data_IF_416881373366
#
_entry.id   IF_416881373366
#
_cell.length_a   1.000
_cell.length_b   1.000
_cell.length_c   1.000
_cell.angle_alpha   90.00
_cell.angle_beta   90.00
_cell.angle_gamma   90.00
#
_symmetry.space_group_name_H-M   'P 1'
#
loop_
_entity.id
_entity.type
_entity.pdbx_description
1 polymer ?
#
# COMPACT_ATOMS: atom_id res chain seq x y z
N UNK A 1 -0.83 -11.61 49.73
CA UNK A 1 -0.69 -12.78 48.06
C UNK A 1 -1.10 -12.68 47.02
N UNK A 2 -1.30 -11.55 46.55
CA UNK A 2 -1.82 -11.35 45.75
C UNK A 2 -1.75 -12.52 43.81
N UNK A 3 -2.15 -13.20 43.70
CA UNK A 3 -1.73 -14.41 42.79
C UNK A 3 -0.74 -13.33 41.78
N UNK A 4 0.02 -13.73 41.28
CA UNK A 4 0.78 -13.48 40.18
C UNK A 4 0.95 -13.77 38.92
N UNK A 5 -0.28 -15.10 38.82
CA UNK A 5 -0.56 -15.59 37.81
C UNK A 5 -1.76 -15.22 36.73
N UNK A 6 -2.72 -14.12 37.85
CA UNK A 6 -3.64 -13.43 37.04
C UNK A 6 -3.58 -12.48 35.99
N UNK A 7 -1.76 -11.78 36.75
CA UNK A 7 -1.08 -11.07 35.88
C UNK A 7 -0.55 -11.10 34.88
N UNK A 8 0.17 -12.28 35.01
CA UNK A 8 0.92 -13.06 33.84
C UNK A 8 -0.26 -13.65 32.51
N UNK A 9 -0.80 -13.92 33.21
CA UNK A 9 -2.04 -13.80 32.01
C UNK A 9 -3.28 -12.57 31.37
N UNK A 10 -3.05 -11.44 32.25
CA UNK A 10 -3.38 -10.37 31.41
C UNK A 10 -2.26 -9.62 30.34
N UNK A 11 -0.96 -10.27 30.73
CA UNK A 11 0.19 -9.75 29.85
C UNK A 11 0.59 -10.64 28.95
N UNK A 12 0.06 -11.62 28.58
CA UNK A 12 -0.35 -12.62 27.50
C UNK A 12 -0.58 -12.18 26.19
N UNK A 13 -1.49 -11.20 26.82
CA UNK A 13 -2.76 -10.54 25.66
C UNK A 13 -2.23 -8.98 24.37
N UNK A 14 -0.86 -8.64 25.49
CA UNK A 14 0.00 -7.64 24.74
C UNK A 14 0.66 -7.34 23.48
N UNK A 15 0.39 -8.73 22.84
CA UNK A 15 0.63 -8.41 21.06
C UNK A 15 -0.95 -8.97 20.77
N UNK A 16 -0.85 -8.59 19.55
CA UNK A 16 -2.36 -9.07 18.87
C UNK A 16 -1.60 -10.42 18.77
N UNK A 17 -2.49 -11.71 18.78
CA UNK A 17 -1.82 -13.33 18.52
C UNK A 17 -1.53 -12.99 16.66
N UNK A 18 -0.24 -12.29 16.58
CA UNK A 18 0.43 -12.53 15.10
C UNK A 18 0.66 -13.75 14.54
N UNK A 19 0.14 -14.76 15.06
CA UNK A 19 -0.16 -16.07 14.52
C UNK A 19 -0.45 -16.19 13.13
N UNK A 20 -0.87 -15.60 12.29
CA UNK A 20 -1.75 -14.91 11.39
C UNK A 20 -0.38 -14.22 10.58
N UNK A 21 -0.52 -13.98 8.93
CA UNK A 21 0.41 -13.18 8.00
C UNK A 21 -0.22 -12.07 8.57
N UNK A 22 -1.17 -11.94 8.01
CA UNK A 22 -2.28 -10.48 8.18
C UNK A 22 -2.25 -10.14 9.71
N UNK A 23 -2.26 -10.58 10.67
CA UNK A 23 -1.83 -10.22 12.52
C UNK A 23 -0.26 -9.49 12.48
N UNK A 24 0.61 -9.47 11.32
CA UNK A 24 1.48 -9.07 11.42
C UNK A 24 1.60 -7.95 10.56
N UNK A 25 0.88 -8.12 9.79
CA UNK A 25 0.59 -6.86 8.47
C UNK A 25 -0.13 -5.47 9.22
N UNK A 26 -1.10 -5.96 9.86
CA UNK A 26 -1.94 -5.21 10.79
C UNK A 26 -1.01 -4.28 12.28
N UNK A 27 -0.11 -5.46 12.57
CA UNK A 27 0.59 -4.64 13.65
C UNK A 27 1.61 -3.75 13.01
N UNK A 28 2.05 -3.82 11.84
CA UNK A 28 2.85 -3.04 10.91
C UNK A 28 2.67 -1.61 10.71
N UNK A 29 1.00 -2.24 10.35
CA UNK A 29 0.48 -0.81 9.87
C UNK A 29 -0.38 0.09 10.60
N UNK A 30 -0.76 -0.24 11.87
CA UNK A 30 -1.10 0.36 13.23
C UNK A 30 0.04 1.03 13.55
N UNK A 31 1.22 0.39 13.41
CA UNK A 31 2.96 0.97 14.11
C UNK A 31 3.51 2.43 13.34
N UNK A 32 3.01 1.83 12.14
CA UNK A 32 3.37 3.19 10.96
C UNK A 32 2.23 3.85 10.93
N UNK A 33 1.59 3.88 10.64
CA UNK A 33 -0.06 4.90 10.55
C UNK A 33 0.71 5.51 11.62
N UNK A 34 0.71 5.22 13.06
CA UNK A 34 0.84 5.89 14.32
C UNK A 34 2.06 7.03 14.25
N UNK A 35 3.14 6.33 13.92
CA UNK A 35 3.95 7.47 13.25
C UNK A 35 3.78 8.60 12.59
N UNK A 36 3.31 8.17 11.67
CA UNK A 36 2.61 9.01 10.34
C UNK A 36 1.37 10.35 10.83
N UNK A 37 0.71 10.17 12.14
CA UNK A 37 -0.08 10.81 12.53
C UNK A 37 0.47 11.96 13.18
N UNK A 38 1.70 11.75 13.77
CA UNK A 38 1.88 12.48 14.41
C UNK A 38 2.71 13.99 13.80
N UNK A 39 2.74 13.75 12.42
CA UNK A 39 4.01 14.60 11.48
C UNK A 39 2.47 15.32 10.82
N UNK A 40 2.73 16.68 10.69
CA UNK A 40 2.30 18.05 10.07
C UNK A 40 1.66 17.31 8.66
N UNK A 41 0.23 18.09 8.06
CA UNK A 41 0.32 18.15 6.33
C UNK A 41 -0.27 16.89 5.90
N UNK A 42 -0.68 16.11 6.75
CA UNK A 42 -1.54 14.81 6.07
C UNK A 42 -2.87 14.59 6.65
N UNK A 43 -4.01 14.45 6.13
CA UNK A 43 -5.01 14.11 6.36
C UNK A 43 -5.10 12.23 6.80
N UNK A 44 -5.84 12.04 7.78
CA UNK A 44 -5.61 10.81 8.67
C UNK A 44 -6.22 9.47 7.45
N UNK A 45 -7.41 9.38 7.14
CA UNK A 45 -8.20 8.49 5.62
C UNK A 45 -6.30 8.18 4.82
N UNK A 46 -6.02 9.24 4.16
CA UNK A 46 -5.18 9.44 3.51
C UNK A 46 -3.77 8.27 3.85
N UNK A 47 -3.37 9.15 4.37
CA UNK A 47 -1.90 8.27 5.35
C UNK A 47 -1.92 6.68 5.86
N UNK A 48 -3.39 6.62 6.57
CA UNK A 48 -3.67 5.14 6.84
C UNK A 48 -4.30 4.39 5.33
N UNK A 49 -4.31 4.75 4.45
CA UNK A 49 -4.61 4.15 3.20
C UNK A 49 -3.28 3.95 2.50
N UNK A 50 -2.39 4.98 2.50
CA UNK A 50 -1.20 5.12 1.90
C UNK A 50 0.02 3.56 2.78
N UNK A 51 -0.27 3.83 3.98
CA UNK A 51 0.71 2.96 4.94
C UNK A 51 -0.24 1.42 4.60
N UNK A 52 -1.72 1.39 4.95
CA UNK A 52 -1.96 0.05 4.62
C UNK A 52 -1.16 -0.60 3.22
N UNK A 53 -1.58 0.29 2.42
CA UNK A 53 -0.76 0.04 1.17
C UNK A 53 0.37 -0.75 0.89
N UNK A 54 1.32 0.04 1.61
CA UNK A 54 2.86 -0.05 2.02
C UNK A 54 3.21 -1.93 2.79
N UNK A 55 1.98 -1.45 3.99
CA UNK A 55 2.14 -2.60 4.59
C UNK A 55 1.81 -4.32 3.32
N UNK A 56 1.06 -4.29 2.63
CA UNK A 56 0.18 -4.75 1.86
C UNK A 56 1.38 -5.27 0.82
N UNK A 57 1.97 -4.46 0.28
CA UNK A 57 2.68 -4.51 -0.70
C UNK A 57 4.54 -5.20 -0.19
N UNK A 58 4.91 -4.23 1.15
CA UNK A 58 5.72 -5.38 1.84
C UNK A 58 5.13 -6.88 2.15
N UNK A 59 4.51 -7.10 2.62
CA UNK A 59 3.69 -8.49 2.82
C UNK A 59 4.11 -9.75 0.99
N UNK A 60 3.81 -9.03 0.13
CA UNK A 60 4.07 -9.62 -1.11
C UNK A 60 5.24 -9.45 -1.57
N UNK A 61 5.99 -9.01 -1.21
CA UNK A 61 7.36 -8.96 -1.56
C UNK A 61 7.63 -10.35 -0.76
N UNK A 62 7.78 -9.84 0.45
CA UNK A 62 8.03 -11.03 1.45
C UNK A 62 7.72 -12.26 1.25
N UNK A 63 6.20 -12.28 0.41
CA UNK A 63 5.87 -13.88 0.46
C UNK A 63 6.03 -14.45 -0.98
N UNK A 64 6.42 -13.71 -2.00
CA UNK A 64 6.33 -14.03 -3.27
C UNK A 64 7.31 -13.70 -3.79
N UNK A 65 8.80 -13.17 -3.21
CA UNK A 65 10.21 -12.57 -3.90
C UNK A 65 9.97 -11.79 -4.62
N UNK A 66 8.58 -11.02 -5.18
CA UNK A 66 8.75 -9.96 -6.06
C UNK A 66 9.40 -8.77 -5.54
N UNK A 67 9.56 -8.00 -7.06
CA UNK A 67 10.02 -6.81 -7.39
C UNK A 67 9.11 -5.93 -7.25
N UNK A 68 8.75 -5.17 -6.15
CA UNK A 68 7.86 -4.46 -5.73
C UNK A 68 8.30 -3.42 -5.45
N UNK A 69 7.60 -1.52 -6.20
CA UNK A 69 7.96 -0.34 -5.86
C UNK A 69 6.78 0.48 -5.30
N UNK A 70 7.12 1.23 -4.72
CA UNK A 70 5.64 2.27 -4.55
C UNK A 70 5.95 3.48 -4.85
N UNK A 71 5.08 4.26 -5.56
CA UNK A 71 5.27 5.63 -5.96
C UNK A 71 3.68 6.40 -4.88
N UNK A 72 4.00 7.30 -4.33
CA UNK A 72 2.60 7.84 -3.80
C UNK A 72 2.57 9.47 -4.43
N UNK A 73 1.27 9.61 -4.89
CA UNK A 73 0.53 10.62 -5.68
C UNK A 73 -0.10 11.30 -4.97
N UNK A 74 -0.74 10.53 -3.89
CA UNK A 74 -1.73 11.51 -3.01
C UNK A 74 -1.25 12.42 -2.34
N UNK A 75 -1.04 13.81 -2.48
CA UNK A 75 -0.36 14.49 -1.53
C UNK A 75 -0.65 14.59 -0.06
N UNK A 76 -1.95 14.18 0.28
CA UNK A 76 -2.49 13.99 1.60
C UNK A 76 -1.85 12.92 2.33
N UNK A 77 -1.25 12.05 2.08
CA UNK A 77 -0.90 11.26 2.68
C UNK A 77 0.59 11.37 2.26
N UNK A 78 1.50 12.44 2.01
CA UNK A 78 2.92 12.50 1.89
C UNK A 78 3.14 12.11 3.42
N UNK A 79 2.82 12.54 4.76
CA UNK A 79 3.45 11.88 5.94
C UNK A 79 3.54 10.31 6.15
N UNK A 80 3.03 9.51 5.21
CA UNK A 80 3.22 7.67 5.48
C UNK A 80 3.99 7.78 4.73
N UNK A 81 5.17 8.48 3.80
CA UNK A 81 6.45 8.16 3.46
C UNK A 81 7.35 8.07 4.54
N UNK A 82 7.14 9.31 5.18
CA UNK A 82 8.34 9.82 5.99
C UNK A 82 8.42 8.42 7.38
N UNK A 83 6.95 8.17 7.73
CA UNK A 83 7.24 7.20 8.76
C UNK A 83 7.21 5.90 8.34
N UNK A 84 7.08 5.00 7.14
CA UNK A 84 7.47 3.94 6.84
C UNK A 84 9.17 4.13 6.55
N UNK A 85 9.60 5.20 6.14
CA UNK A 85 11.09 5.00 6.01
C UNK A 85 11.68 5.43 7.33
N UNK A 86 10.55 5.63 8.17
CA UNK A 86 11.57 5.51 9.99
C UNK A 86 11.11 3.77 10.06
N UNK A 87 10.23 3.34 10.09
CA UNK A 87 10.14 2.02 10.06
C UNK A 87 10.52 1.01 9.69
N UNK A 88 11.33 0.97 8.31
CA UNK A 88 12.55 0.50 7.46
C UNK A 88 13.95 1.20 8.27
N UNK A 89 13.86 1.81 8.87
CA UNK A 89 15.27 2.31 9.47
C UNK A 89 16.42 2.54 8.41
N UNK A 90 16.06 3.42 6.94
CA UNK A 90 16.58 4.18 6.30
C UNK A 90 16.69 5.51 6.72
N UNK A 91 15.51 6.03 7.46
CA UNK A 91 16.06 7.51 8.07
C UNK A 91 15.62 7.73 9.74
N UNK A 92 16.20 8.54 10.07
CA UNK A 92 16.50 8.96 11.73
C UNK A 92 14.81 10.16 11.90
N UNK A 93 13.90 9.16 12.85
CA UNK A 93 12.87 10.13 14.03
C UNK A 93 12.88 12.00 13.27
N UNK A 94 12.30 12.52 12.71
CA UNK A 94 12.24 13.67 12.44
C UNK A 94 12.72 14.31 10.83
N UNK A 95 13.58 13.57 10.31
CA UNK A 95 14.08 13.82 9.27
C UNK A 95 13.98 14.43 7.46
N UNK A 96 12.69 13.20 7.72
CA UNK A 96 11.87 13.62 6.24
C UNK A 96 10.71 14.54 6.24
N UNK A 97 10.27 15.35 7.45
CA UNK A 97 9.11 15.65 7.46
C UNK A 97 9.12 17.20 6.85
N UNK A 98 10.65 18.04 6.42
CA UNK A 98 11.01 18.79 5.12
C UNK A 98 10.62 18.97 3.55
N UNK A 99 11.28 17.87 3.28
CA UNK A 99 11.54 17.06 1.92
C UNK A 99 10.26 16.58 1.63
N UNK A 100 9.71 15.58 2.38
CA UNK A 100 8.29 15.43 1.53
C UNK A 100 7.06 16.02 1.13
N UNK A 101 7.23 16.76 2.34
CA UNK A 101 5.91 17.96 2.17
C UNK A 101 6.18 18.97 1.16
N UNK A 102 7.73 19.64 0.44
CA UNK A 102 7.49 20.10 -0.23
C UNK A 102 7.71 19.35 -2.14
N UNK A 103 7.61 18.21 -2.14
CA UNK A 103 7.44 17.58 -3.32
C UNK A 103 6.23 16.37 -3.75
N UNK A 104 5.61 16.04 -2.75
CA UNK A 104 4.16 15.74 -2.92
C UNK A 104 3.44 16.52 -3.70
N UNK A 105 3.49 17.06 -4.68
CA UNK A 105 2.82 18.47 -5.75
C UNK A 105 2.53 18.40 -6.99
N UNK A 106 2.60 17.16 -7.88
CA UNK A 106 2.40 17.28 -8.73
C UNK A 106 2.10 16.16 -9.61
N UNK A 107 1.04 15.93 -10.93
CA UNK A 107 0.55 15.00 -11.30
C UNK A 107 0.96 14.05 -12.61
N UNK A 108 2.37 13.62 -11.93
CA UNK A 108 3.02 12.60 -12.68
C UNK A 108 3.54 10.94 -12.48
N UNK A 109 2.47 10.61 -11.49
CA UNK A 109 3.38 9.64 -10.47
C UNK A 109 2.81 8.23 -11.40
N UNK A 110 1.96 8.29 -12.15
CA UNK A 110 1.79 7.36 -13.08
C UNK A 110 2.95 7.51 -14.27
N UNK A 111 3.46 8.83 -14.74
CA UNK A 111 4.59 8.93 -15.59
C UNK A 111 5.64 8.20 -15.05
N UNK A 112 5.88 8.65 -13.89
CA UNK A 112 7.09 8.02 -13.43
C UNK A 112 7.32 6.83 -13.09
N UNK A 113 6.08 6.43 -12.73
CA UNK A 113 6.14 5.03 -12.48
C UNK A 113 6.36 4.35 -14.05
N UNK A 114 5.47 4.61 -14.60
CA UNK A 114 5.44 4.19 -16.21
C UNK A 114 7.41 3.99 -16.99
N UNK A 115 7.68 5.59 -16.34
CA UNK A 115 9.04 5.19 -17.04
C UNK A 115 10.30 4.32 -15.86
N UNK A 116 9.59 3.96 -14.70
CA UNK A 116 10.36 3.95 -13.63
C UNK A 116 10.74 1.90 -14.04
N UNK A 117 9.28 1.39 -15.01
CA UNK A 117 9.25 -0.19 -15.61
C UNK A 117 10.16 -0.17 -16.52
N UNK A 118 10.19 0.76 -17.80
CA UNK A 118 10.75 0.73 -19.00
C UNK A 118 12.03 -0.10 -18.85
N UNK A 119 12.07 -1.30 -19.52
CA UNK A 119 13.45 -2.19 -20.03
C UNK A 119 13.88 -3.03 -18.63
N UNK A 120 12.89 -3.13 -17.53
CA UNK A 120 12.67 -3.37 -15.89
C UNK A 120 11.83 -4.89 -16.08
N UNK A 121 11.91 -5.75 -16.98
CA UNK A 121 11.11 -6.95 -17.03
C UNK A 121 11.21 -7.87 -15.17
N UNK A 122 9.82 -8.28 -14.67
CA UNK A 122 9.80 -8.54 -13.62
C UNK A 122 9.76 -7.30 -12.50
N UNK A 123 9.90 -6.20 -13.00
CA UNK A 123 9.55 -4.91 -11.71
C UNK A 123 8.34 -4.82 -11.69
N UNK A 124 7.34 -4.91 -10.14
CA UNK A 124 6.16 -3.99 -10.64
C UNK A 124 6.19 -2.75 -9.50
N UNK A 125 5.61 -1.66 -10.62
CA UNK A 125 5.66 -0.49 -9.97
C UNK A 125 3.99 -0.21 -9.20
N UNK A 126 3.95 -0.08 -8.15
CA UNK A 126 2.65 0.46 -7.37
C UNK A 126 2.26 1.78 -7.22
N UNK A 127 1.51 2.28 -7.88
CA UNK A 127 1.31 3.96 -8.12
C UNK A 127 0.40 3.78 -7.47
N UNK A 128 0.00 4.81 -6.16
CA UNK A 128 -0.91 5.52 -5.75
C UNK A 128 -1.91 6.87 -6.12
N UNK A 129 -2.58 6.95 -6.26
CA UNK A 129 -3.04 8.20 -7.16
C UNK A 129 -4.21 8.74 -7.15
N UNK A 130 -4.40 9.88 -7.40
CA UNK A 130 -5.98 10.47 -7.19
C UNK A 130 -6.74 10.42 -8.24
N UNK A 131 -8.06 11.08 -8.53
CA UNK A 131 -8.88 10.87 -9.74
C UNK A 131 -8.58 11.43 -10.92
N UNK A 132 -8.05 12.80 -10.77
CA UNK A 132 -7.56 13.72 -12.02
C UNK A 132 -6.47 13.23 -12.64
N UNK A 133 -5.57 12.92 -11.64
CA UNK A 133 -4.20 11.87 -12.01
C UNK A 133 -4.60 10.68 -13.02
N UNK A 134 -5.87 9.97 -12.37
CA UNK A 134 -5.76 8.63 -12.78
C UNK A 134 -6.49 8.70 -14.60
N UNK A 135 -7.30 9.83 -14.49
CA UNK A 135 -8.14 10.40 -15.58
C UNK A 135 -7.45 10.86 -16.48
N UNK A 136 -6.38 11.31 -16.32
CA UNK A 136 -6.29 12.25 -17.52
C UNK A 136 -4.19 11.64 -17.89
N UNK A 137 -3.83 10.98 -17.19
CA UNK A 137 -2.64 10.27 -17.31
C UNK A 137 -2.26 8.64 -17.88
N UNK A 138 -3.95 8.25 -17.92
CA UNK A 138 -4.26 7.01 -18.25
C UNK A 138 -3.18 6.46 -19.93
N UNK A 139 -3.20 7.32 -20.82
CA UNK A 139 -2.66 7.06 -22.11
C UNK A 139 -0.96 6.62 -22.10
N UNK A 140 -0.62 6.95 -20.56
CA UNK A 140 0.78 6.09 -20.69
C UNK A 140 1.03 4.95 -20.95
N UNK A 141 -0.10 3.88 -20.89
CA UNK A 141 -0.06 2.34 -20.70
C UNK A 141 0.49 2.44 -21.78
N UNK A 142 -0.01 3.08 -23.38
CA UNK A 142 0.64 2.68 -24.51
C UNK A 142 2.06 3.19 -25.02
N UNK A 143 2.87 3.12 -23.78
CA UNK A 143 4.32 3.27 -23.75
C UNK A 143 5.13 1.70 -23.50
N UNK A 144 4.47 0.81 -22.70
CA UNK A 144 4.22 -0.08 -21.95
C UNK A 144 4.41 -1.44 -22.70
N UNK A 145 5.53 -2.12 -23.19
CA UNK A 145 5.86 -3.00 -24.10
C UNK A 145 5.86 -4.31 -22.90
N UNK A 146 5.14 -5.53 -23.12
CA UNK A 146 4.88 -6.57 -21.95
C UNK A 146 5.59 -7.67 -21.85
N UNK A 147 7.03 -7.50 -22.97
CA UNK A 147 7.55 -8.50 -23.40
C UNK A 147 8.93 -7.75 -22.94
N UNK A 148 9.35 -6.39 -22.47
CA UNK A 148 10.27 -5.97 -21.91
C UNK A 148 10.97 -5.16 -20.94
N UNK A 149 9.49 -5.09 -20.60
CA UNK A 149 9.17 -3.80 -19.17
C UNK A 149 8.75 -4.13 -18.55
N UNK A 150 8.73 -3.43 -17.19
CA UNK A 150 7.89 -4.54 -15.52
C UNK A 150 6.39 -3.89 -16.02
N UNK A 151 5.39 -4.03 -14.86
CA UNK A 151 4.34 -3.54 -14.58
C UNK A 151 4.20 -2.57 -13.86
N UNK A 152 3.07 -1.45 -14.24
CA UNK A 152 2.61 -0.76 -13.02
C UNK A 152 1.25 -1.01 -12.58
N UNK A 153 0.84 -1.05 -11.16
CA UNK A 153 -0.14 -1.23 -10.82
C UNK A 153 -0.53 -0.10 -9.82
N UNK A 154 -2.01 0.56 -10.96
CA UNK A 154 -2.55 2.04 -10.46
C UNK A 154 -3.37 1.46 -9.08
N UNK A 155 -3.25 2.59 -8.17
CA UNK A 155 -4.45 2.19 -7.06
C UNK A 155 -4.56 3.95 -6.71
N UNK A 156 -6.05 3.87 -7.26
CA UNK A 156 -6.91 4.61 -7.04
C UNK A 156 -7.89 5.24 -6.05
N UNK A 157 -7.31 6.56 -5.25
CA UNK A 157 -7.34 6.40 -3.70
C UNK A 157 -9.37 7.28 -3.92
N UNK A 158 -9.69 6.93 -3.09
CA UNK A 158 -11.38 7.58 -3.03
C UNK A 158 -11.58 8.22 -4.47
N UNK A 159 -12.01 7.62 -5.31
CA UNK A 159 -12.27 8.32 -6.70
C UNK A 159 -13.87 8.64 -5.77
N UNK A 160 -14.64 9.87 -6.95
CA UNK A 160 -16.18 10.63 -7.04
C UNK A 160 -17.18 9.49 -8.04
N UNK A 161 -16.38 9.05 -9.08
CA UNK A 161 -16.74 8.13 -9.32
C UNK A 161 -17.38 6.96 -9.10
N UNK A 162 -18.68 6.63 -9.55
CA UNK A 162 -19.21 5.10 -9.07
C UNK A 162 -18.72 3.96 -9.94
N UNK A 163 -19.24 3.19 -9.14
CA UNK A 163 -18.63 1.68 -9.63
C UNK A 163 -19.34 1.60 -11.22
N UNK A 164 -20.04 2.28 -12.05
CA UNK A 164 -20.47 1.79 -13.71
C UNK A 164 -19.62 2.78 -14.21
N UNK A 165 -19.66 4.32 -13.65
CA UNK A 165 -18.89 5.40 -14.17
C UNK A 165 -17.03 4.96 -14.07
N UNK A 166 -16.24 4.39 -13.42
CA UNK A 166 -15.42 3.52 -13.72
C UNK A 166 -15.31 2.84 -14.32
N UNK A 167 -16.54 1.83 -14.48
CA UNK A 167 -15.98 0.83 -15.22
C UNK A 167 -15.97 1.05 -16.91
N UNK A 168 -17.22 2.01 -17.16
CA UNK A 168 -16.99 3.17 -18.50
C UNK A 168 -15.66 4.28 -19.08
N UNK A 169 -14.96 4.48 -17.84
CA UNK A 169 -13.80 5.25 -17.88
C UNK A 169 -12.73 4.27 -18.08
N UNK A 170 -12.49 3.13 -17.65
CA UNK A 170 -10.90 2.73 -17.25
C UNK A 170 -11.74 1.30 -18.09
N UNK A 171 -12.04 0.66 -18.16
CA UNK A 171 -12.03 -0.57 -19.25
C UNK A 171 -12.26 -0.52 -20.45
N UNK A 172 -12.68 0.58 -21.57
CA UNK A 172 -12.24 1.14 -22.73
C UNK A 172 -11.04 1.26 -23.03
N UNK A 173 -10.01 1.89 -21.75
CA UNK A 173 -9.10 2.35 -21.65
C UNK A 173 -7.67 1.30 -21.54
N UNK A 174 -7.78 -0.33 -21.34
CA UNK A 174 -7.24 -1.51 -20.97
C UNK A 174 -7.07 -1.36 -19.67
N UNK A 175 -7.99 -0.93 -18.74
CA UNK A 175 -7.75 -1.44 -16.93
C UNK A 175 -9.21 -1.66 -16.71
N UNK A 176 -9.02 -3.00 -15.97
CA UNK A 176 -9.70 -3.39 -14.70
C UNK A 176 -9.64 -2.69 -13.62
N UNK A 177 -11.14 -2.23 -12.88
CA UNK A 177 -11.03 -1.82 -11.80
C UNK A 177 -11.33 -2.88 -10.42
N UNK A 178 -10.63 -3.61 -9.70
CA UNK A 178 -10.76 -4.37 -8.77
C UNK A 178 -11.03 -3.07 -7.66
N UNK A 179 -12.03 -2.99 -7.46
CA UNK A 179 -12.80 -2.31 -6.13
C UNK A 179 -12.28 -3.00 -4.56
N UNK A 180 -11.99 -2.15 -3.83
CA UNK A 180 -11.79 -2.99 -2.19
C UNK A 180 -12.63 -1.93 -1.51
N UNK A 181 -13.19 -1.90 -0.57
CA UNK A 181 -13.30 -1.16 0.37
C UNK A 181 -15.05 -1.53 1.14
N UNK A 182 -16.14 0.35 0.49
CA UNK A 182 -17.57 0.25 1.17
C UNK A 182 -18.32 -0.28 0.01
N UNK A 183 -17.87 -0.19 -1.37
CA UNK A 183 -18.24 -1.12 -2.11
C UNK A 183 -17.91 -2.13 -2.59
N UNK A 184 -17.63 -3.38 -1.93
CA UNK A 184 -17.35 -4.51 -2.08
C UNK A 184 -17.46 -5.36 -1.72
N UNK A 185 -16.78 -4.98 -0.04
CA UNK A 185 -16.17 -5.70 1.10
C UNK A 185 -16.11 -5.68 2.18
N UNK A 186 -16.58 -4.57 2.90
CA UNK A 186 -17.13 -3.78 4.33
C UNK A 186 -18.53 -3.63 4.24
N UNK A 187 -18.69 -5.10 4.54
CA UNK A 187 -20.24 -4.86 4.87
C UNK A 187 -20.71 -4.44 6.11
N UNK A 188 -21.10 -3.15 6.44
CA UNK A 188 -21.48 -2.32 7.89
C UNK A 188 -20.32 -2.49 8.95
N UNK A 189 -19.91 -1.62 9.09
CA UNK A 189 -19.17 -0.70 10.27
C UNK A 189 -17.27 -1.04 9.59
N UNK A 190 -16.48 -0.35 9.47
CA UNK A 190 -15.24 0.18 8.99
C UNK A 190 -14.17 -0.72 9.69
N UNK A 191 -14.43 -2.07 9.78
CA UNK A 191 -12.97 -2.94 10.59
C UNK A 191 -12.15 -3.12 9.82
N UNK A 192 -11.09 -2.49 10.17
CA UNK A 192 -9.72 -2.84 9.76
C UNK A 192 -9.20 -4.26 9.23
N UNK A 193 -9.82 -5.15 10.21
CA UNK A 193 -8.94 -6.69 9.73
C UNK A 193 -9.88 -6.73 8.47
N UNK A 194 -11.38 -6.50 8.51
CA UNK A 194 -11.89 -6.83 6.82
C UNK A 194 -11.45 -6.22 5.45
N UNK A 195 -11.40 -5.35 5.68
CA UNK A 195 -9.99 -4.32 4.79
C UNK A 195 -9.25 -5.05 4.61
N UNK A 196 -8.20 -5.40 5.71
CA UNK A 196 -6.95 -6.36 5.53
C UNK A 196 -7.30 -7.68 4.19
N UNK A 197 -7.99 -8.12 4.42
CA UNK A 197 -8.75 -9.34 3.77
C UNK A 197 -9.19 -8.93 2.58
N UNK A 198 -9.87 -8.13 2.21
CA UNK A 198 -9.71 -7.03 0.64
C UNK A 198 -9.26 -7.16 0.66
N UNK A 199 -8.36 -6.18 0.96
CA UNK A 199 -6.65 -5.50 0.51
C UNK A 199 -6.01 -7.14 -0.13
N UNK A 200 -5.45 -7.57 0.86
CA UNK A 200 -4.56 -9.02 0.73
C UNK A 200 -5.43 -9.58 -0.30
N UNK A 201 -6.42 -10.12 -0.94
CA UNK A 201 -7.33 -10.94 -1.75
C UNK A 201 -6.92 -9.92 -3.05
N UNK A 202 -7.49 -8.49 -3.52
CA UNK A 202 -7.60 -7.83 -4.53
C UNK A 202 -6.16 -7.53 -4.84
N UNK A 203 -4.87 -7.70 -3.85
CA UNK A 203 -3.56 -7.67 -4.40
C UNK A 203 -3.19 -8.78 -4.88
N UNK A 204 -3.33 -9.80 -4.54
CA UNK A 204 -3.33 -11.06 -5.16
C UNK A 204 -3.59 -11.39 -6.50
N UNK A 205 -5.24 -10.99 -7.16
CA UNK A 205 -5.86 -10.79 -8.24
C UNK A 205 -4.96 -10.11 -8.87
N UNK A 206 -4.90 -9.31 -8.72
CA UNK A 206 -3.73 -8.38 -9.56
C UNK A 206 -2.60 -8.77 -9.81
N UNK A 207 -2.15 -8.95 -9.02
CA UNK A 207 -0.71 -9.46 -8.97
C UNK A 207 -0.17 -10.69 -9.92
N UNK A 208 -1.45 -11.77 -10.08
CA UNK A 208 -1.28 -13.04 -10.73
C UNK A 208 -1.99 -12.42 -12.31
N UNK A 209 -2.71 -11.37 -12.45
CA UNK A 209 -3.08 -11.10 -13.85
C UNK A 209 -2.17 -10.45 -14.22
N UNK A 210 -1.26 -9.86 -13.45
CA UNK A 210 0.17 -9.01 -14.11
C UNK A 210 0.84 -10.17 -14.65
N UNK A 211 1.27 -10.90 -14.48
CA UNK A 211 2.17 -12.26 -13.72
C UNK A 211 0.99 -13.47 -15.40
N UNK A 212 0.02 -13.33 -15.39
CA UNK A 212 -0.33 -13.94 -16.68
C UNK A 212 -0.42 -13.05 -17.85
N UNK A 213 -0.88 -11.81 -17.56
CA UNK A 213 -0.35 -10.86 -19.09
C UNK A 213 0.91 -10.72 -19.46
N UNK A 214 1.80 -11.10 -18.81
CA UNK A 214 3.57 -10.44 -18.95
C UNK A 214 3.82 -11.95 -19.48
N UNK A 215 3.70 -13.01 -19.06
CA UNK A 215 3.69 -14.58 -19.75
C UNK A 215 3.12 -14.69 -20.70
N UNK A 216 1.80 -14.14 -20.72
CA UNK A 216 1.34 -14.60 -22.37
C UNK A 216 1.68 -13.67 -23.73
N UNK A 217 2.03 -12.14 -22.97
CA UNK A 217 2.94 -11.58 -23.71
C UNK A 217 4.36 -12.08 -24.35
N UNK A 218 5.00 -12.58 -23.33
CA UNK A 218 6.56 -13.44 -23.34
C UNK A 218 6.49 -14.54 -24.68
N UNK A 219 5.07 -15.36 -24.27
CA UNK A 219 4.67 -16.30 -25.30
C UNK A 219 4.25 -16.11 -26.69
N UNK A 220 3.65 -14.58 -26.91
CA UNK A 220 2.99 -14.36 -28.01
C UNK A 220 1.74 -14.51 -28.00
N UNK A 221 1.37 -14.55 -26.95
CA UNK A 221 -0.30 -14.70 -27.12
C UNK A 221 -0.94 -13.75 -26.36
N UNK A 222 0.02 -12.46 -27.05
CA UNK A 222 -0.82 -11.31 -26.26
C UNK A 222 -2.35 -11.22 -26.82
N UNK A 223 -2.94 -10.67 -25.84
CA UNK A 223 -4.28 -10.13 -26.35
C UNK A 223 -4.53 -9.05 -26.83
N UNK A 224 -4.81 -8.18 -28.00
CA UNK A 224 -4.57 -6.84 -28.00
C UNK A 224 -5.78 -5.96 -27.03
N UNK A 225 -6.77 -6.83 -26.54
CA UNK A 225 -7.95 -5.62 -25.62
C UNK A 225 -7.46 -6.59 -24.27
N UNK A 226 -6.49 -6.96 -23.64
CA UNK A 226 -6.10 -7.02 -22.34
C UNK A 226 -6.50 -5.71 -21.14
N UNK A 227 -6.96 -6.36 -20.49
CA UNK A 227 -7.33 -5.15 -19.86
C UNK A 227 -6.71 -5.44 -18.03
N UNK A 228 -5.66 -4.78 -17.97
CA UNK A 228 -4.62 -4.62 -16.92
C UNK A 228 -5.19 -4.50 -15.38
N UNK A 229 -5.00 -4.96 -14.45
CA UNK A 229 -5.81 -4.77 -13.25
C UNK A 229 -5.40 -3.51 -12.87
N UNK A 230 -6.21 -2.83 -12.05
CA UNK A 230 -6.04 -1.68 -11.35
C UNK A 230 -7.03 -1.66 -9.85
N UNK A 231 -6.40 -1.10 -8.86
CA UNK A 231 -7.15 -1.16 -7.77
C UNK A 231 -7.59 0.04 -7.19
N UNK A 232 -8.73 -0.15 -6.52
CA UNK A 232 -9.92 1.62 -6.53
C UNK A 232 -9.89 1.20 -5.08
N UNK A 233 -9.82 1.92 -3.88
CA UNK A 233 -9.56 2.02 -2.56
C UNK A 233 -10.90 2.80 -2.05
N UNK A 234 -11.55 2.24 -1.96
CA UNK A 234 -13.13 3.17 -1.99
C UNK A 234 -13.23 3.21 -0.07
N UNK A 235 -12.59 3.99 0.57
CA UNK A 235 -12.58 4.05 2.12
C UNK A 235 -13.72 5.11 2.62
N UNK A 236 -13.98 5.19 3.87
CA UNK A 236 -14.70 6.21 4.02
C UNK A 236 -13.96 6.82 5.06
N UNK A 237 -14.68 8.73 4.93
CA UNK A 237 -13.68 9.82 5.35
C UNK A 237 -13.16 9.45 7.13
N UNK A 238 -14.86 9.00 7.30
CA UNK A 238 -14.14 8.04 8.96
C UNK A 238 -12.92 7.39 9.46
N UNK A 239 -12.55 6.73 8.31
CA UNK A 239 -11.77 5.47 8.62
C UNK A 239 -9.95 5.84 8.78
N UNK A 240 -9.22 5.61 9.20
CA UNK A 240 -9.56 4.57 10.57
C UNK A 240 -10.03 5.12 11.13
N UNK A 241 -10.69 4.21 11.88
CA UNK A 241 -11.22 4.68 13.61
C UNK A 241 -10.03 5.08 14.38
N UNK A 242 -10.20 6.13 14.86
CA UNK A 242 -9.27 6.72 15.21
C UNK A 242 -8.60 5.44 16.57
N UNK A 243 -9.99 5.22 17.32
CA UNK A 243 -9.56 3.93 18.39
C UNK A 243 -8.96 3.05 17.71
N UNK A 244 -8.37 2.65 16.89
CA UNK A 244 -7.89 1.46 15.83
C UNK A 244 -6.17 1.84 15.52
N UNK A 245 -6.58 3.24 15.00
CA UNK A 245 -5.00 3.90 14.57
C UNK A 245 -4.17 4.08 15.70
N UNK A 246 -5.16 4.84 16.82
CA UNK A 246 -3.89 5.36 17.71
C UNK A 246 -3.83 4.45 18.89
N UNK A 247 -4.22 3.38 19.33
CA UNK A 247 -4.17 2.48 19.80
C UNK A 247 -2.50 1.73 19.32
N UNK A 248 -1.72 2.67 19.83
CA UNK A 248 -0.30 1.48 19.43
C UNK A 248 0.05 1.88 20.94
N UNK A 249 0.55 0.84 21.44
CA UNK A 249 0.91 0.39 22.85
C UNK A 249 2.10 1.12 23.25
N UNK A 250 3.04 1.56 24.31
CA UNK A 250 4.35 2.37 24.54
C UNK A 250 5.51 1.36 24.23
N UNK A 251 4.90 0.26 24.31
CA UNK A 251 6.29 -1.00 24.23
C UNK A 251 6.55 -1.76 22.60
N UNK A 252 5.96 -0.99 21.52
CA UNK A 252 5.73 -1.11 20.12
C UNK A 252 6.92 -0.38 19.38
N UNK A 253 7.71 0.29 19.73
CA UNK A 253 8.86 1.52 19.78
C UNK A 253 9.80 1.06 21.12
N UNK A 254 11.25 1.11 20.92
CA UNK A 254 12.59 1.02 21.75
C UNK A 254 12.50 2.32 22.25
N UNK A 255 13.45 2.91 22.52
CA UNK A 255 14.12 4.51 23.40
C UNK A 255 14.42 5.37 22.43
N UNK A 256 14.54 4.83 21.07
CA UNK A 256 15.23 6.03 19.93
C UNK A 256 14.09 5.82 19.04
N UNK A 257 12.82 5.24 19.21
CA UNK A 257 11.55 5.59 18.50
C UNK A 257 11.39 4.60 17.31
N UNK A 258 12.59 3.37 17.56
CA UNK A 258 12.20 2.50 16.48
C UNK A 258 11.51 1.33 16.85
N UNK A 259 10.64 0.71 15.37
CA UNK A 259 9.79 0.14 15.62
C UNK A 259 11.26 -1.90 16.54
N UNK A 260 10.43 -2.11 17.26
CA UNK A 260 10.54 -3.26 17.93
C UNK A 260 10.86 -4.65 16.69
N UNK A 261 11.67 -5.47 17.28
CA UNK A 261 12.17 -6.33 16.22
C UNK A 261 10.96 -7.52 15.26
N UNK A 262 10.21 -7.68 16.50
CA UNK A 262 8.84 -8.51 15.56
C UNK A 262 7.26 -8.05 15.28
N UNK A 263 8.06 -6.01 14.94
CA UNK A 263 7.28 -4.99 14.18
C UNK A 263 8.12 -5.75 12.96
N UNK A 264 9.32 -4.77 12.99
CA UNK A 264 10.06 -4.63 12.14
C UNK A 264 10.23 -5.72 10.95
N UNK A 265 10.15 -6.97 10.96
CA UNK A 265 10.32 -8.41 10.77
C UNK A 265 9.05 -8.57 9.76
N UNK A 266 7.99 -7.81 9.48
CA UNK A 266 7.42 -7.60 8.96
C UNK A 266 7.42 -6.98 7.39
N UNK A 267 8.07 -6.10 7.34
CA UNK A 267 8.71 -5.81 5.93
C UNK A 267 10.33 -6.37 5.99
N UNK A 268 10.43 -6.11 4.40
CA UNK A 268 11.83 -6.91 3.31
C UNK A 268 12.88 -6.13 3.78
N UNK A 269 14.27 -7.22 4.06
CA UNK A 269 15.32 -6.11 4.11
C UNK A 269 16.18 -6.65 2.95
N UNK A 270 17.66 -6.01 2.84
CA UNK A 270 18.30 -6.10 1.72
C UNK A 270 17.92 -5.16 0.49
N UNK A 271 17.92 -5.66 -0.71
CA UNK A 271 17.66 -5.41 -2.21
C UNK A 271 16.01 -5.39 -2.76
N UNK A 272 15.62 -6.51 -1.67
CA UNK A 272 14.00 -6.38 -1.75
C UNK A 272 13.19 -4.87 -0.84
N UNK A 273 14.02 -4.22 -0.17
CA UNK A 273 13.47 -2.97 0.93
C UNK A 273 12.61 -2.30 -0.74
N UNK A 274 11.72 -2.06 -0.25
CA UNK A 274 10.97 -0.88 -1.29
C UNK A 274 11.71 0.39 -1.10
N UNK A 275 12.23 1.18 -0.16
CA UNK A 275 13.36 1.96 -0.03
C UNK A 275 14.75 1.06 -0.43
N UNK A 276 15.18 0.58 -0.88
CA UNK A 276 16.26 -0.08 -1.38
C UNK A 276 16.74 1.27 -2.74
N UNK A 277 18.06 1.28 -2.84
CA UNK A 277 18.91 1.48 -4.32
C UNK A 277 18.54 1.63 -5.29
N UNK A 278 18.03 2.17 -6.43
CA UNK A 278 17.53 1.94 -7.27
C UNK A 278 18.99 1.26 -8.61
#
# INVERSE_FOLDING_TARGET
MTDTSALQDRFRMSLPETRTTLGRVDAWWRAATHLAHRLPGGSRPAVAAATLTYAHLNRMIVRRDERIRFILGVTEAAPALAAVAQMEGTTTPGRLCKAAADSCGHNFTLAHAIGAVLGEPGLTVAAMVGEDEAVSAWPIRALHDPTRDGAVLPILYRPTMDRDELRRVFRPRGWEPIEIGEVGCISHGAHSAELHRCFAAALYVALDEIAALTAAAAAGDAQPQAHWPMLVLRLPASWPPAAESDEVAANWFDADGRPIPEIAQAAPSGDLRMSAEW
#
